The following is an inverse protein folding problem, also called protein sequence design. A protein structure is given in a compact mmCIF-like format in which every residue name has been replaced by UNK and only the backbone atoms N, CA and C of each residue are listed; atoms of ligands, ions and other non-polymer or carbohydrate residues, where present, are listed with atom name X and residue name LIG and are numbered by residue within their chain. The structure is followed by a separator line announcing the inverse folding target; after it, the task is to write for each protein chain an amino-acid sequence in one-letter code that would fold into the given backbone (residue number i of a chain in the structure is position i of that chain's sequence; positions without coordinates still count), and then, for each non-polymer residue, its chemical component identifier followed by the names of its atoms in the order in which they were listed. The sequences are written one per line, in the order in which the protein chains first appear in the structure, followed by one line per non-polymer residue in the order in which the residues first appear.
data_IF_319463226911
#
_entry.id   IF_319463226911
#
_cell.length_a   1.000
_cell.length_b   1.000
_cell.length_c   1.000
_cell.angle_alpha   90.00
_cell.angle_beta   90.00
_cell.angle_gamma   90.00
#
_symmetry.space_group_name_H-M   'P 1'
#
loop_
_entity.id
_entity.type
_entity.pdbx_description
1 polymer ?
#
# COMPACT_ATOMS: atom_id res chain seq x y z
N UNK A 1 13.08 15.39 -10.06
CA UNK A 1 12.26 15.70 -10.76
C UNK A 1 10.97 14.69 -10.24
N UNK A 2 9.89 15.61 -9.51
CA UNK A 2 9.06 15.07 -8.65
C UNK A 2 7.85 14.56 -9.77
N UNK A 3 7.52 12.76 -10.22
CA UNK A 3 6.42 12.24 -10.92
C UNK A 3 5.35 12.02 -10.12
N UNK A 4 4.19 13.57 -10.62
CA UNK A 4 3.41 13.41 -9.74
C UNK A 4 2.14 12.54 -9.35
N UNK A 5 2.06 11.45 -10.18
CA UNK A 5 1.31 10.66 -10.72
C UNK A 5 2.15 9.75 -9.31
N UNK A 6 3.34 9.16 -9.38
CA UNK A 6 3.98 8.04 -8.45
C UNK A 6 4.00 8.96 -7.04
N UNK A 7 3.62 10.06 -6.59
CA UNK A 7 3.63 10.26 -5.28
C UNK A 7 2.10 10.34 -4.89
N UNK A 8 1.17 10.06 -6.20
CA UNK A 8 -0.50 9.82 -5.49
C UNK A 8 -0.79 8.56 -5.37
N UNK A 9 0.17 7.94 -5.92
CA UNK A 9 -0.06 6.39 -5.46
C UNK A 9 0.42 5.82 -4.44
N UNK A 10 1.58 6.39 -3.86
CA UNK A 10 1.94 6.47 -2.41
C UNK A 10 1.39 6.87 -1.39
N UNK A 11 0.43 7.73 -1.36
CA UNK A 11 -0.68 8.63 -0.50
C UNK A 11 -2.10 7.79 -0.69
N UNK A 12 -1.47 6.75 -1.61
CA UNK A 12 -3.47 6.12 -2.08
C UNK A 12 -2.79 5.05 -0.95
N UNK A 13 -1.62 4.23 -0.94
CA UNK A 13 -0.91 3.23 -0.13
C UNK A 13 -1.16 3.62 1.18
N UNK A 14 -0.55 4.96 1.26
CA UNK A 14 -0.59 5.53 3.42
C UNK A 14 -2.34 5.80 3.63
N UNK A 15 -3.45 5.98 2.85
CA UNK A 15 -4.37 5.56 3.43
C UNK A 15 -5.26 4.42 3.23
N UNK A 16 -4.94 3.60 2.62
CA UNK A 16 -5.41 2.43 2.57
C UNK A 16 -4.85 1.69 3.73
N UNK A 17 -3.30 1.70 4.53
CA UNK A 17 -2.69 1.41 5.77
C UNK A 17 -3.53 2.36 6.82
N UNK A 18 -4.03 3.59 7.35
CA UNK A 18 -4.87 4.01 7.44
C UNK A 18 -5.76 3.21 8.20
N UNK A 19 -6.78 3.36 6.98
CA UNK A 19 -8.20 2.50 7.08
C UNK A 19 -8.55 0.98 7.87
N UNK A 20 -6.91 0.17 7.39
CA UNK A 20 -6.47 -0.38 7.64
C UNK A 20 -6.55 -0.56 9.33
N UNK A 21 -5.79 -0.12 9.87
CA UNK A 21 -5.56 0.70 11.14
C UNK A 21 -7.25 0.92 12.01
N UNK A 22 -7.78 1.88 11.45
CA UNK A 22 -9.68 2.04 11.94
C UNK A 22 -9.77 0.73 11.54
N UNK A 23 -10.35 0.29 10.88
CA UNK A 23 -10.84 -1.51 10.84
C UNK A 23 -10.42 -2.17 12.07
N UNK A 24 -9.05 -2.41 12.24
CA UNK A 24 -8.73 -3.00 13.62
C UNK A 24 -9.05 -2.53 14.56
N UNK A 25 -9.21 -1.41 14.88
CA UNK A 25 -10.51 -0.89 15.92
C UNK A 25 -11.76 -1.23 16.28
N UNK A 26 -12.34 -1.52 15.29
CA UNK A 26 -13.63 -2.20 15.21
C UNK A 26 -13.95 -3.60 15.69
N UNK A 27 -12.76 -4.33 15.67
CA UNK A 27 -12.87 -6.02 15.39
C UNK A 27 -13.74 -6.85 16.40
N UNK A 28 -13.60 -6.42 17.35
CA UNK A 28 -13.97 -7.76 18.56
C UNK A 28 -15.15 -7.39 19.59
N UNK A 29 -15.38 -5.87 19.81
CA UNK A 29 -16.99 -5.61 20.35
C UNK A 29 -18.51 -5.64 19.87
N UNK A 30 -18.36 -5.34 18.29
CA UNK A 30 -19.43 -5.33 17.59
C UNK A 30 -20.06 -6.55 17.29
N UNK A 31 -19.28 -7.54 17.32
CA UNK A 31 -19.71 -8.84 16.32
C UNK A 31 -19.93 -10.07 17.63
N UNK A 32 -20.30 -9.91 18.46
CA UNK A 32 -21.03 -10.93 19.73
C UNK A 32 -22.16 -11.08 19.66
N UNK A 33 -21.75 -12.50 17.77
CA UNK A 33 -23.16 -13.66 17.49
C UNK A 33 -22.79 -14.34 16.06
N UNK A 34 -21.74 -13.11 15.28
CA UNK A 34 -21.91 -13.77 13.96
C UNK A 34 -20.31 -14.25 13.16
N UNK A 35 -20.55 -15.78 13.60
CA UNK A 35 -18.99 -16.62 13.16
C UNK A 35 -18.39 -16.20 11.80
N UNK A 36 -19.54 -16.20 10.96
CA UNK A 36 -18.86 -15.67 9.58
C UNK A 36 -18.44 -14.29 9.02
N UNK A 37 -19.24 -13.18 9.54
CA UNK A 37 -18.82 -11.78 9.59
C UNK A 37 -17.08 -11.88 10.33
N UNK A 38 -17.33 -12.40 11.37
CA UNK A 38 -15.48 -12.58 11.75
C UNK A 38 -14.65 -12.97 10.98
N UNK A 39 -14.96 -13.99 10.25
CA UNK A 39 -13.99 -14.85 9.33
C UNK A 39 -13.58 -13.48 7.66
N UNK A 40 -14.83 -13.08 7.64
CA UNK A 40 -14.49 -11.60 6.53
C UNK A 40 -13.74 -11.01 6.99
N UNK A 41 -13.92 -10.21 8.00
CA UNK A 41 -13.55 -9.50 8.37
C UNK A 41 -12.12 -9.55 8.49
N UNK A 42 -11.46 -10.55 9.09
CA UNK A 42 -10.14 -11.18 9.59
C UNK A 42 -9.25 -11.02 8.18
N UNK A 43 -9.84 -11.86 7.27
CA UNK A 43 -9.18 -11.94 6.15
C UNK A 43 -9.14 -10.48 5.48
N UNK A 44 -10.09 -9.49 4.84
CA UNK A 44 -10.05 -8.37 4.84
C UNK A 44 -9.46 -7.48 5.31
N UNK A 45 -9.41 -7.55 6.98
CA UNK A 45 -7.71 -6.70 7.45
C UNK A 45 -6.49 -7.07 6.57
N UNK A 46 -6.03 -8.39 6.70
CA UNK A 46 -5.10 -8.81 5.99
C UNK A 46 -4.87 -8.38 4.39
N UNK A 47 -5.66 -8.33 3.77
CA UNK A 47 -6.11 -8.16 2.74
C UNK A 47 -5.37 -6.35 2.51
N UNK A 48 -6.36 -5.57 3.08
CA UNK A 48 -6.12 -4.26 2.90
C UNK A 48 -4.74 -3.70 3.31
N UNK A 49 -4.16 -4.25 4.92
CA UNK A 49 -2.72 -4.58 4.84
C UNK A 49 -1.94 -4.51 3.97
N UNK A 50 -1.97 -5.19 3.05
CA UNK A 50 -1.28 -5.89 2.53
C UNK A 50 -0.84 -5.18 0.94
N UNK A 51 -1.68 -5.02 0.89
CA UNK A 51 -2.50 -4.21 -0.81
C UNK A 51 -1.58 -2.76 -0.39
N UNK A 52 -1.67 -2.15 0.96
CA UNK A 52 -1.64 -0.69 1.00
C UNK A 52 0.36 -0.65 1.52
N UNK A 53 0.41 -1.49 2.10
CA UNK A 53 1.75 -1.86 2.33
C UNK A 53 2.81 -1.97 0.79
N UNK A 54 2.02 -3.13 0.09
CA UNK A 54 3.09 -3.46 -1.46
C UNK A 54 2.61 -1.82 -2.47
N UNK A 55 1.52 -1.12 -2.14
CA UNK A 55 1.51 0.26 -2.84
C UNK A 55 2.52 0.92 -2.76
N UNK A 56 2.41 1.21 -1.29
CA UNK A 56 3.48 2.62 -0.52
C UNK A 56 4.69 1.90 -1.24
N UNK A 57 5.45 0.90 -0.76
CA UNK A 57 6.77 0.04 -0.98
C UNK A 57 7.40 0.48 -2.72
N UNK A 58 6.47 -0.47 -3.46
CA UNK A 58 5.95 -0.58 -5.09
C UNK A 58 6.19 0.88 -5.44
N UNK A 59 5.40 1.72 -5.01
CA UNK A 59 6.11 3.13 -5.60
C UNK A 59 7.20 3.80 -5.68
N UNK A 60 7.92 3.46 -3.97
CA UNK A 60 9.22 3.74 -3.60
C UNK A 60 9.97 3.17 -4.51
N UNK A 61 9.80 2.63 -4.77
CA UNK A 61 10.75 0.99 -5.54
C UNK A 61 10.92 1.65 -7.20
N UNK A 62 9.85 1.57 -7.79
CA UNK A 62 9.92 2.27 -8.74
C UNK A 62 10.09 4.00 -9.21
N UNK A 63 10.10 4.63 -8.22
CA UNK A 63 11.01 5.78 -8.36
C UNK A 63 12.47 5.82 -8.37
N UNK A 64 13.10 4.72 -7.48
CA UNK A 64 14.45 4.78 -7.35
C UNK A 64 14.60 3.52 -8.58
N UNK A 65 13.91 2.85 -9.03
CA UNK A 65 14.36 2.21 -10.62
C UNK A 65 14.34 3.28 -11.43
N UNK A 66 13.68 4.60 -11.78
CA UNK A 66 13.44 5.17 -12.83
C UNK A 66 14.64 6.06 -13.02
N UNK A 67 15.45 6.42 -11.54
CA UNK A 67 16.50 7.39 -11.24
C UNK A 67 17.72 5.93 -11.84
N UNK A 68 17.99 5.02 -11.15
CA UNK A 68 18.46 4.21 -12.21
C UNK A 68 19.07 4.36 -13.28
N UNK A 69 17.59 3.58 -14.14
CA UNK A 69 17.38 3.58 -15.45
C UNK A 69 17.88 4.84 -16.22
N UNK A 70 17.94 6.20 -15.74
CA UNK A 70 18.38 7.79 -16.22
C UNK A 70 19.70 7.44 -16.09
N UNK A 71 20.23 7.14 -15.20
CA UNK A 71 21.78 6.89 -15.21
C UNK A 71 22.35 6.42 -15.96
N UNK A 72 21.70 4.76 -15.81
CA UNK A 72 22.35 3.57 -16.95
C UNK A 72 22.19 3.86 -18.39
N UNK A 73 21.29 4.76 -19.03
CA UNK A 73 21.03 4.98 -20.15
C UNK A 73 21.97 6.35 -20.47
N UNK A 74 22.81 7.00 -19.90
CA UNK A 74 23.61 7.74 -20.10
C UNK A 74 24.65 7.46 -19.79
N UNK A 75 25.07 6.52 -19.27
CA UNK A 75 26.75 5.70 -18.93
C UNK A 75 26.61 4.69 -20.71
N UNK A 76 25.96 4.62 -21.41
CA UNK A 76 25.88 3.55 -22.35
C UNK A 76 25.96 4.18 -23.77
N UNK A 77 25.65 5.87 -23.66
CA UNK A 77 25.41 6.30 -24.79
C UNK A 77 26.72 7.47 -24.72
N UNK A 78 27.63 6.84 -23.70
CA UNK A 78 29.10 7.46 -24.04
C UNK A 78 30.24 6.26 -24.13
#
# INVERSE_FOLDING_TARGET
MSSPQMNNLIVAGCVLCYLSVVFLGTDASLLRGESRALTYICSTRAWILSVGFTLSFGAMFSKTWRVHCIFTNISMSK
#
